data_IF_262405435338
#
_entry.id   IF_262405435338
#
_cell.length_a   1.000
_cell.length_b   1.000
_cell.length_c   1.000
_cell.angle_alpha   90.00
_cell.angle_beta   90.00
_cell.angle_gamma   90.00
#
_symmetry.space_group_name_H-M   'P 1'
#
loop_
_entity.id
_entity.type
_entity.pdbx_description
1 polymer ?
#
# COMPACT_ATOMS: atom_id res chain seq x y z
N UNK A 1 8.10 -21.81 3.15
CA UNK A 1 8.28 -20.76 2.36
C UNK A 1 7.24 -20.47 1.71
N UNK A 2 6.15 -19.80 2.31
CA UNK A 2 4.72 -19.55 1.82
C UNK A 2 4.66 -18.56 1.45
N UNK A 3 4.06 -18.23 0.02
CA UNK A 3 3.96 -16.86 -0.52
C UNK A 3 1.97 -16.89 -0.97
N UNK A 4 1.81 -15.69 -0.21
CA UNK A 4 0.06 -15.44 -0.71
C UNK A 4 0.19 -14.04 -1.15
N UNK A 5 -0.66 -13.69 -2.35
CA UNK A 5 -0.75 -12.32 -2.90
C UNK A 5 -1.99 -12.49 -2.72
N UNK A 6 -2.05 -10.98 -2.91
CA UNK A 6 -3.50 -9.98 -2.16
C UNK A 6 -3.52 -8.93 -2.45
N UNK A 7 -4.71 -8.57 -3.66
CA UNK A 7 -4.98 -6.88 -3.89
C UNK A 7 -5.24 -6.38 -3.05
N UNK A 8 -4.72 -5.22 -2.04
CA UNK A 8 -5.33 -4.25 -1.22
C UNK A 8 -5.40 -2.98 -1.50
N UNK A 9 -6.50 -2.53 -1.43
CA UNK A 9 -6.98 -1.13 -2.19
C UNK A 9 -6.69 -0.41 -0.67
N UNK A 10 -5.48 0.39 -1.12
CA UNK A 10 -5.41 1.90 0.00
C UNK A 10 -5.98 3.52 -0.47
N UNK A 11 -6.59 3.80 0.63
CA UNK A 11 -7.13 5.33 0.07
C UNK A 11 -5.73 6.14 0.79
N UNK A 12 -5.54 6.85 -0.01
CA UNK A 12 -4.73 8.47 1.00
C UNK A 12 -5.70 9.97 0.65
N UNK A 13 -5.68 9.96 1.84
CA UNK A 13 -6.04 11.37 1.62
C UNK A 13 -5.30 12.80 2.04
N UNK A 14 -4.35 13.87 1.31
CA UNK A 14 -3.92 14.87 1.24
C UNK A 14 -4.22 15.95 1.78
N UNK A 15 -3.61 16.33 3.17
CA UNK A 15 -3.90 17.34 3.90
C UNK A 15 -3.83 18.31 3.60
N UNK A 16 -3.26 18.66 2.62
CA UNK A 16 -3.36 20.46 1.75
C UNK A 16 -4.30 20.39 0.89
N UNK A 17 -4.81 20.07 0.06
CA UNK A 17 -5.28 19.97 -1.32
C UNK A 17 -6.81 19.17 -0.51
N UNK A 18 -6.65 18.66 0.34
CA UNK A 18 -7.84 17.29 0.86
C UNK A 18 -8.19 16.08 -0.90
N UNK A 19 -7.77 16.26 -1.73
CA UNK A 19 -7.96 15.26 -2.55
C UNK A 19 -7.90 14.08 -1.98
N UNK A 20 -8.59 12.94 -2.45
CA UNK A 20 -8.75 11.62 -2.06
C UNK A 20 -8.50 10.98 -3.59
N UNK A 21 -7.90 9.93 -3.50
CA UNK A 21 -7.19 8.96 -4.25
C UNK A 21 -7.08 7.27 -3.50
N UNK A 22 -8.03 6.34 -4.12
CA UNK A 22 -7.42 5.00 -4.00
C UNK A 22 -6.61 4.45 -4.87
N UNK A 23 -5.59 3.79 -4.25
CA UNK A 23 -4.66 2.59 -5.55
C UNK A 23 -4.85 1.46 -4.82
N UNK A 24 -4.64 0.42 -5.79
CA UNK A 24 -4.80 -1.24 -5.77
C UNK A 24 -3.88 -1.89 -5.44
N UNK A 25 -3.14 -2.05 -4.70
CA UNK A 25 -1.92 -2.63 -4.69
C UNK A 25 -1.80 -3.99 -4.82
N UNK A 26 -0.93 -4.87 -5.60
CA UNK A 26 -0.80 -6.62 -5.59
C UNK A 26 0.55 -6.20 -3.84
N UNK A 27 0.35 -7.09 -3.05
CA UNK A 27 0.39 -7.06 -1.60
C UNK A 27 0.99 -8.78 -1.79
N UNK A 28 2.38 -9.15 -1.25
CA UNK A 28 2.93 -10.41 -1.76
C UNK A 28 3.44 -10.62 0.33
N UNK A 29 2.26 -10.92 0.40
CA UNK A 29 3.23 -11.97 1.65
C UNK A 29 3.99 -13.13 1.53
N UNK A 30 5.27 -12.65 2.36
CA UNK A 30 6.16 -13.74 2.28
C UNK A 30 6.53 -14.45 3.59
N UNK A 31 6.15 -15.63 4.25
CA UNK A 31 6.54 -15.77 4.96
C UNK A 31 7.80 -17.22 5.14
N UNK A 32 8.77 -17.57 5.83
CA UNK A 32 9.86 -18.10 6.35
C UNK A 32 9.37 -19.16 6.96
N UNK A 33 10.28 -19.98 7.13
CA UNK A 33 10.13 -21.60 7.93
C UNK A 33 9.91 -21.27 9.15
N UNK A 34 10.58 -20.21 9.41
CA UNK A 34 10.65 -19.78 11.12
C UNK A 34 9.39 -18.43 11.57
N UNK A 35 8.43 -18.44 10.84
CA UNK A 35 7.15 -17.67 10.67
C UNK A 35 7.91 -15.59 10.58
N UNK A 36 8.97 -15.77 10.25
CA UNK A 36 9.29 -14.03 9.68
C UNK A 36 8.82 -14.25 8.43
N UNK A 37 7.59 -13.41 8.68
CA UNK A 37 6.63 -12.28 7.19
C UNK A 37 7.29 -11.36 7.05
N UNK A 38 7.49 -11.00 5.71
CA UNK A 38 7.17 -9.88 5.16
C UNK A 38 6.72 -9.66 3.88
N UNK A 39 5.76 -8.20 3.75
CA UNK A 39 4.79 -7.63 2.69
C UNK A 39 5.80 -7.11 1.77
N UNK A 40 5.80 -7.41 0.93
CA UNK A 40 6.04 -6.92 -0.83
C UNK A 40 4.87 -6.61 -1.37
N UNK A 41 5.03 -4.73 -1.80
CA UNK A 41 4.08 -4.00 -2.28
C UNK A 41 4.39 -3.87 -4.19
N UNK A 42 3.55 -4.36 -4.92
CA UNK A 42 3.82 -3.73 -6.30
C UNK A 42 2.47 -2.92 -6.68
N UNK A 43 2.51 -2.62 -7.91
CA UNK A 43 1.47 -1.53 -8.69
C UNK A 43 1.29 -1.85 -10.34
N UNK A 44 0.53 -2.88 -10.55
CA UNK A 44 0.64 -3.20 -11.78
C UNK A 44 1.62 -4.00 -12.19
N UNK A 45 2.37 -4.94 -11.08
CA UNK A 45 3.18 -5.69 -11.28
C UNK A 45 4.57 -5.19 -10.98
N UNK A 46 5.00 -3.66 -10.87
CA UNK A 46 5.93 -2.96 -10.44
C UNK A 46 6.22 -2.76 -9.19
N UNK A 47 7.31 -3.23 -8.58
CA UNK A 47 7.78 -3.18 -7.16
C UNK A 47 7.93 -1.53 -6.77
N UNK A 48 7.10 -1.72 -5.66
CA UNK A 48 6.80 0.11 -4.54
C UNK A 48 7.24 -0.02 -3.94
N UNK A 49 7.83 1.23 -3.16
CA UNK A 49 7.76 1.55 -1.52
C UNK A 49 6.62 1.36 -0.88
N UNK A 50 6.62 0.43 0.54
CA UNK A 50 5.94 0.65 1.33
C UNK A 50 4.56 1.72 1.15
N UNK A 51 3.49 1.37 0.78
CA UNK A 51 2.48 2.90 1.08
C UNK A 51 1.87 3.47 2.45
N UNK A 52 2.81 2.90 3.47
CA UNK A 52 2.17 3.27 5.01
C UNK A 52 3.09 3.89 5.31
N UNK A 53 4.20 4.28 4.83
CA UNK A 53 5.48 5.03 5.33
C UNK A 53 4.77 6.36 4.88
N UNK A 54 5.35 7.16 6.30
CA UNK A 54 4.98 8.50 6.44
C UNK A 54 6.12 9.24 5.18
N UNK A 55 5.45 9.86 3.98
CA UNK A 55 6.30 10.69 2.95
C UNK A 55 6.74 9.62 1.47
N UNK A 56 6.13 8.59 1.88
CA UNK A 56 6.79 7.45 0.75
C UNK A 56 5.77 7.69 -0.62
N UNK A 57 4.15 8.24 -0.50
CA UNK A 57 3.86 8.82 -1.32
C UNK A 57 3.36 10.51 -1.56
N UNK A 58 3.46 11.37 -2.62
CA UNK A 58 3.01 12.51 -3.07
C UNK A 58 1.46 12.56 -3.26
N UNK A 59 0.83 13.58 -3.10
CA UNK A 59 -0.18 13.88 -3.89
C UNK A 59 -0.16 14.08 -5.41
N UNK A 60 -1.39 13.67 -5.81
CA UNK A 60 -0.56 13.51 -7.40
C UNK A 60 -0.78 15.04 -8.08
N UNK A 61 -1.62 15.74 -7.30
CA UNK A 61 -3.28 17.08 -7.33
C UNK A 61 -1.98 18.03 -7.19
N UNK A 62 -1.06 17.98 -5.73
CA UNK A 62 -0.36 19.15 -5.25
C UNK A 62 0.82 19.16 -4.65
N UNK A 63 1.54 17.65 -5.23
CA UNK A 63 3.22 17.67 -4.60
C UNK A 63 3.10 17.13 -3.69
N UNK A 64 2.24 17.69 -2.17
CA UNK A 64 2.27 16.98 -0.87
C UNK A 64 2.67 16.14 -0.33
N UNK A 65 3.67 15.94 0.49
CA UNK A 65 4.01 14.37 1.10
C UNK A 65 3.34 14.16 2.33
N UNK A 66 2.24 14.69 2.75
CA UNK A 66 1.01 14.84 4.18
C UNK A 66 0.06 14.22 3.69
N UNK A 67 0.16 13.14 3.49
CA UNK A 67 -1.41 12.34 3.14
C UNK A 67 -1.64 11.50 4.20
N UNK A 68 -3.17 11.13 4.48
CA UNK A 68 -2.98 10.12 5.70
C UNK A 68 -3.30 8.54 4.40
N UNK A 69 -2.99 7.49 5.42
CA UNK A 69 -2.77 6.26 4.32
C UNK A 69 -3.82 5.29 5.14
N UNK A 70 -5.05 5.11 4.93
CA UNK A 70 -5.96 3.97 5.46
C UNK A 70 -5.92 2.66 4.17
N UNK A 71 -5.77 1.49 4.61
CA UNK A 71 -5.45 0.08 4.35
C UNK A 71 -6.83 -0.31 4.02
N UNK A 72 -7.69 -0.72 2.91
CA UNK A 72 -8.53 -1.50 3.28
C UNK A 72 -8.15 -2.90 3.10
N UNK A 73 -8.66 -3.63 3.94
CA UNK A 73 -7.96 -5.28 3.99
C UNK A 73 -9.52 -5.47 4.16
N UNK A 74 -9.98 -5.90 2.64
CA UNK A 74 -11.30 -6.63 2.14
C UNK A 74 -10.67 -8.26 2.50
N UNK A 75 -11.14 -8.72 3.43
CA UNK A 75 -10.65 -10.25 3.74
C UNK A 75 -10.94 -11.04 2.29
N UNK A 76 -10.46 -12.18 2.10
CA UNK A 76 -10.77 -13.27 1.24
C UNK A 76 -11.90 -14.05 1.48
N UNK A 77 -13.49 -13.89 0.65
CA UNK A 77 -14.27 -14.52 1.08
C UNK A 77 -14.00 -16.01 0.47
#
# INVERSE_FOLDING_TARGET
>A
MRHEQTAQAVRFTCWHCQYVWVTEYDVRHVEDDHGHGCDYYSLGGVPTVTPTVPGGIACPRCGALRVTVQVDSRPPE
#
